data_IF_940812030374
#
_entry.id   IF_940812030374
#
_cell.length_a   1.000
_cell.length_b   1.000
_cell.length_c   1.000
_cell.angle_alpha   90.00
_cell.angle_beta   90.00
_cell.angle_gamma   90.00
#
_symmetry.space_group_name_H-M   'P 1'
#
loop_
_entity.id
_entity.type
_entity.pdbx_description
1 polymer ?
#
# COMPACT_ATOMS: atom_id res chain seq x y z
N UNK A 1 -2.61 -10.57 12.88
CA UNK A 1 -2.13 -9.39 12.00
C UNK A 1 -2.74 -9.90 10.28
N UNK A 2 -2.62 -8.80 9.58
CA UNK A 2 -3.71 -8.89 8.81
C UNK A 2 -2.26 -9.10 7.49
N UNK A 3 -2.76 -10.49 6.17
CA UNK A 3 -2.48 -10.51 5.54
C UNK A 3 -2.44 -9.12 4.15
N UNK A 4 -1.68 -8.69 4.00
CA UNK A 4 -1.64 -7.55 3.03
C UNK A 4 -1.46 -8.25 1.54
N UNK A 5 -0.87 -9.17 1.36
CA UNK A 5 -0.70 -9.57 0.40
C UNK A 5 -1.87 -10.25 -0.42
N UNK A 6 -2.78 -11.11 0.50
CA UNK A 6 -4.00 -11.66 0.01
C UNK A 6 -5.28 -10.29 -0.01
N UNK A 7 -4.85 -9.67 1.26
CA UNK A 7 -5.77 -8.38 0.76
C UNK A 7 -5.99 -7.76 -0.69
N UNK A 8 -4.19 -7.19 -1.39
CA UNK A 8 -4.08 -7.16 -2.42
C UNK A 8 -4.55 -7.84 -3.57
N UNK A 9 -4.77 -8.77 -3.30
CA UNK A 9 -5.44 -9.43 -4.48
C UNK A 9 -6.88 -9.60 -4.45
N UNK A 10 -7.47 -9.87 -3.01
CA UNK A 10 -8.81 -9.84 -3.11
C UNK A 10 -9.72 -8.95 -3.44
N UNK A 11 -8.89 -7.50 -2.90
CA UNK A 11 -9.49 -5.79 -3.50
C UNK A 11 -9.42 -6.24 -5.04
N UNK A 12 -8.87 -6.92 -6.05
CA UNK A 12 -8.39 -6.50 -7.03
C UNK A 12 -8.44 -5.34 -8.00
N UNK A 13 -9.35 -4.94 -8.23
CA UNK A 13 -8.65 -2.92 -9.11
C UNK A 13 -9.07 -1.86 -8.23
N UNK A 14 -9.61 -2.07 -7.23
CA UNK A 14 -9.55 -0.87 -6.14
C UNK A 14 -8.25 -0.61 -5.69
N UNK A 15 -7.98 0.59 -6.10
CA UNK A 15 -6.70 1.40 -5.90
C UNK A 15 -6.57 1.56 -4.62
N UNK A 16 -5.30 1.38 -4.14
CA UNK A 16 -4.75 1.16 -2.46
C UNK A 16 -4.05 2.70 -2.29
N UNK A 17 -4.69 3.39 -1.11
CA UNK A 17 -4.14 4.80 -0.97
C UNK A 17 -3.58 4.61 0.79
N UNK A 18 -2.59 5.05 1.42
CA UNK A 18 -2.32 5.17 1.97
C UNK A 18 -1.55 6.66 2.26
N UNK A 19 -2.41 7.39 3.43
CA UNK A 19 -1.70 8.80 3.69
C UNK A 19 -0.75 8.52 4.44
N UNK A 20 0.61 9.44 4.08
CA UNK A 20 2.07 9.41 5.33
C UNK A 20 1.77 10.82 5.89
N UNK A 21 2.29 10.77 7.02
CA UNK A 21 2.13 11.80 8.08
C UNK A 21 3.66 12.12 8.00
N UNK A 22 3.70 11.21 8.32
CA UNK A 22 5.30 11.57 9.01
C UNK A 22 5.42 10.87 10.57
N UNK A 23 4.23 10.46 10.80
CA UNK A 23 4.51 9.45 11.98
C UNK A 23 4.62 8.06 12.37
N UNK A 24 5.20 7.56 13.27
CA UNK A 24 5.84 6.05 13.59
C UNK A 24 4.28 5.33 12.60
N UNK A 25 3.03 5.39 12.87
CA UNK A 25 1.93 4.47 12.48
C UNK A 25 1.50 4.48 10.60
N UNK A 26 1.71 5.90 10.44
CA UNK A 26 1.79 6.05 8.80
C UNK A 26 2.87 5.77 8.25
N UNK A 27 3.62 5.85 8.16
CA UNK A 27 5.41 5.17 8.21
C UNK A 27 5.66 3.88 8.41
N UNK A 28 5.05 2.96 8.81
CA UNK A 28 4.96 1.52 9.34
C UNK A 28 4.28 1.09 8.05
N UNK A 29 2.91 1.08 8.22
CA UNK A 29 1.73 1.10 6.91
C UNK A 29 2.61 1.51 5.37
N UNK A 30 2.94 2.45 5.48
CA UNK A 30 3.65 2.90 4.18
C UNK A 30 4.70 1.90 3.94
N UNK A 31 5.68 1.24 5.02
CA UNK A 31 6.63 0.18 4.50
C UNK A 31 6.30 -0.70 4.24
N UNK A 32 5.45 -1.50 5.14
CA UNK A 32 4.44 -2.65 5.08
C UNK A 32 4.19 -3.00 3.92
N UNK A 33 3.30 -1.79 2.84
CA UNK A 33 2.71 -1.70 1.95
C UNK A 33 3.75 -2.00 0.78
N UNK A 34 4.85 -1.01 0.69
CA UNK A 34 5.81 -0.98 -0.01
C UNK A 34 6.35 -2.79 -0.37
N UNK A 35 7.03 -3.13 0.94
CA UNK A 35 7.70 -4.17 0.79
C UNK A 35 6.24 -5.78 0.69
N UNK A 36 4.88 -5.51 0.84
CA UNK A 36 4.18 -6.28 -0.14
C UNK A 36 3.85 -6.08 -1.20
N UNK A 37 4.25 -4.98 -1.97
CA UNK A 37 4.09 -5.13 -3.16
C UNK A 37 5.42 -5.37 -3.95
N UNK A 38 6.52 -5.27 -3.29
CA UNK A 38 7.64 -5.86 -3.97
C UNK A 38 8.12 -7.17 -4.02
N UNK A 39 7.07 -8.33 -2.50
CA UNK A 39 6.74 -9.12 -3.16
C UNK A 39 6.01 -10.01 -4.21
N UNK A 40 4.95 -9.26 -4.50
CA UNK A 40 4.19 -9.53 -5.39
C UNK A 40 5.02 -10.19 -6.98
N UNK A 41 4.15 -10.86 -7.54
CA UNK A 41 4.89 -11.26 -8.86
C UNK A 41 4.73 -10.01 -10.04
N UNK A 42 5.54 -9.81 -10.89
CA UNK A 42 5.23 -8.45 -11.76
C UNK A 42 3.94 -8.39 -12.22
N UNK A 43 2.79 -9.86 -12.93
CA UNK A 43 1.45 -9.69 -13.76
C UNK A 43 0.20 -9.60 -12.39
N UNK A 44 0.77 -9.46 -11.21
CA UNK A 44 -0.17 -9.69 -10.30
C UNK A 44 -0.08 -7.93 -9.38
N UNK A 45 1.53 -7.84 -9.08
CA UNK A 45 1.88 -6.13 -8.99
C UNK A 45 1.10 -5.01 -9.73
N UNK A 46 1.52 -5.27 -10.61
CA UNK A 46 0.86 -4.42 -11.76
C UNK A 46 -0.77 -3.92 -12.46
N UNK A 47 -1.40 -5.09 -11.54
CA UNK A 47 -3.14 -5.30 -11.48
C UNK A 47 -3.86 -4.07 -11.14
N UNK A 48 -2.96 -3.06 -10.73
CA UNK A 48 -3.46 -1.82 -10.28
C UNK A 48 -2.66 -0.89 -9.19
N UNK A 49 -2.97 0.49 -9.00
CA UNK A 49 -1.59 1.64 -8.75
C UNK A 49 -2.27 1.79 -6.96
N UNK A 50 -1.00 2.16 -6.59
CA UNK A 50 -0.45 2.59 -5.21
C UNK A 50 -0.50 3.42 -5.11
N UNK A 51 -1.06 4.47 -4.45
CA UNK A 51 -1.13 5.61 -3.78
C UNK A 51 -0.30 5.67 -2.59
N UNK A 52 0.94 6.83 -2.42
CA UNK A 52 0.94 7.26 -0.83
C UNK A 52 0.41 9.25 -1.02
N UNK A 53 -0.10 9.44 -0.33
CA UNK A 53 -0.33 10.67 -0.70
C UNK A 53 -0.29 11.26 1.33
N UNK A 54 0.47 12.79 0.65
CA UNK A 54 0.71 13.50 2.41
C UNK A 54 -0.36 14.34 2.04
N UNK A 55 -1.00 14.99 3.32
CA UNK A 55 -1.38 16.01 3.31
C UNK A 55 -0.82 17.26 4.29
N UNK A 56 -0.86 17.94 3.64
CA UNK A 56 -0.05 19.36 4.02
C UNK A 56 -1.55 20.01 4.56
N UNK A 57 -1.15 20.61 5.74
CA UNK A 57 -1.94 21.51 6.59
C UNK A 57 -1.92 22.71 6.38
N UNK A 58 -0.68 23.42 5.68
CA UNK A 58 -0.52 24.78 5.54
C UNK A 58 -0.71 25.35 4.26
#
# INVERSE_FOLDING_TARGET
MVDLRSLFIDTADIPWVVGLSGGKDSTAVTMHMLETLESLPPPIRRRKKCYVTCVNTL
#
